data_IF_644825259637
#
_entry.id   IF_644825259637
#
_cell.length_a   1.000
_cell.length_b   1.000
_cell.length_c   1.000
_cell.angle_alpha   90.00
_cell.angle_beta   90.00
_cell.angle_gamma   90.00
#
_symmetry.space_group_name_H-M   'P 1'
#
loop_
_entity.id
_entity.type
_entity.pdbx_description
1 polymer ?
#
# COMPACT_ATOMS: atom_id res chain seq x y z
N UNK A 1 -12.67 14.15 7.41
CA UNK A 1 -12.64 12.94 8.15
C UNK A 1 -14.02 11.91 8.31
N UNK A 2 -14.88 11.75 7.62
CA UNK A 2 -16.11 11.17 7.56
C UNK A 2 -16.31 10.07 6.54
N UNK A 3 -15.60 10.68 5.44
CA UNK A 3 -15.49 9.66 4.05
C UNK A 3 -14.77 8.37 4.41
N UNK A 4 -12.99 9.21 4.28
CA UNK A 4 -12.26 7.94 5.45
C UNK A 4 -12.43 6.91 5.81
N UNK A 5 -13.11 7.96 6.90
CA UNK A 5 -13.61 6.88 8.48
C UNK A 5 -15.05 5.53 7.45
N UNK A 6 -15.42 5.95 6.97
CA UNK A 6 -16.77 5.43 6.40
C UNK A 6 -16.06 4.50 5.40
N UNK A 7 -14.89 4.51 4.57
CA UNK A 7 -14.31 3.69 3.71
C UNK A 7 -13.38 2.94 4.55
N UNK A 8 -12.84 3.28 5.19
CA UNK A 8 -11.92 1.99 6.46
C UNK A 8 -13.22 0.87 7.44
N UNK A 9 -14.28 1.29 7.07
CA UNK A 9 -15.58 0.46 7.56
C UNK A 9 -15.90 -0.60 6.79
N UNK A 10 -15.83 0.36 5.65
CA UNK A 10 -16.36 -0.96 4.45
C UNK A 10 -15.62 -1.45 4.12
N UNK A 11 -13.96 -1.28 3.80
CA UNK A 11 -13.10 -1.99 3.15
C UNK A 11 -12.92 -3.47 3.60
N UNK A 12 -13.37 -3.86 4.78
CA UNK A 12 -13.38 -5.31 5.04
C UNK A 12 -14.58 -6.25 4.99
N UNK A 13 -15.60 -5.45 4.16
CA UNK A 13 -16.41 -6.25 3.80
C UNK A 13 -16.38 -7.20 2.66
N UNK A 14 -16.92 -8.19 2.38
CA UNK A 14 -15.93 -9.32 1.38
C UNK A 14 -17.07 -8.88 -0.46
N UNK A 15 -16.88 -7.56 -0.56
CA UNK A 15 -16.99 -7.70 -2.09
C UNK A 15 -15.71 -6.71 -2.71
N UNK A 16 -15.86 -7.83 -3.64
CA UNK A 16 -14.55 -7.66 -4.82
C UNK A 16 -14.65 -5.79 -4.83
N UNK A 17 -15.77 -5.31 -5.57
CA UNK A 17 -16.10 -4.20 -6.26
C UNK A 17 -16.07 -3.31 -5.56
N UNK A 18 -16.72 -3.41 -4.41
CA UNK A 18 -16.87 -2.27 -3.08
C UNK A 18 -14.90 -2.02 -2.69
N UNK A 19 -14.31 -3.06 -2.56
CA UNK A 19 -13.27 -3.03 -2.29
C UNK A 19 -12.27 -2.39 -3.32
N UNK A 20 -12.25 -2.79 -4.27
CA UNK A 20 -11.60 -2.13 -5.60
C UNK A 20 -11.74 -0.63 -6.07
N UNK A 21 -13.25 -0.26 -5.80
CA UNK A 21 -13.33 1.21 -5.66
C UNK A 21 -13.07 2.05 -4.39
N UNK A 22 -13.06 1.15 -3.58
CA UNK A 22 -12.55 1.72 -2.08
C UNK A 22 -11.11 2.37 -2.38
N UNK A 23 -9.86 1.53 -3.14
CA UNK A 23 -8.63 1.65 -3.15
C UNK A 23 -8.30 2.73 -4.37
N UNK A 24 -9.07 2.54 -5.20
CA UNK A 24 -9.43 3.99 -6.36
C UNK A 24 -9.88 5.11 -5.97
N UNK A 25 -10.42 5.27 -4.94
CA UNK A 25 -11.07 6.48 -4.32
C UNK A 25 -9.65 6.75 -3.76
N UNK A 26 -9.21 5.82 -2.65
CA UNK A 26 -8.10 6.25 -1.54
C UNK A 26 -6.58 6.80 -2.53
N UNK A 27 -7.17 5.83 -3.55
CA UNK A 27 -5.41 6.20 -4.54
C UNK A 27 -5.64 7.64 -5.26
N UNK A 28 -7.27 8.31 -5.73
CA UNK A 28 -7.67 9.88 -6.32
C UNK A 28 -6.87 10.65 -4.86
N UNK A 29 -7.40 10.44 -3.86
CA UNK A 29 -7.31 11.11 -2.71
C UNK A 29 -5.56 11.45 -2.06
N UNK A 30 -5.19 10.32 -1.99
CA UNK A 30 -3.84 10.26 -2.49
C UNK A 30 -3.14 11.45 -3.37
N UNK A 31 -3.54 11.23 -4.32
CA UNK A 31 -2.63 11.73 -5.27
C UNK A 31 -3.49 13.27 -5.27
N UNK A 32 -4.33 14.09 -5.20
CA UNK A 32 -4.96 15.60 -4.63
C UNK A 32 -4.84 15.44 -3.54
N UNK A 33 -4.96 14.83 -2.50
CA UNK A 33 -5.61 15.44 -1.12
C UNK A 33 -4.36 15.12 0.23
N UNK A 34 -3.35 14.54 -0.12
CA UNK A 34 -2.43 13.84 0.35
C UNK A 34 -1.73 14.99 1.79
N UNK A 35 -1.65 16.08 1.16
CA UNK A 35 -1.33 16.85 2.54
C UNK A 35 -2.51 17.27 3.85
N UNK A 36 -4.15 17.06 3.73
CA UNK A 36 -4.75 17.11 4.74
C UNK A 36 -4.90 15.83 5.23
N UNK A 37 -4.90 14.55 4.39
CA UNK A 37 -5.53 12.93 4.56
C UNK A 37 -4.08 12.18 5.12
N UNK A 38 -3.33 12.40 6.16
CA UNK A 38 -1.77 12.12 6.28
C UNK A 38 -2.40 10.93 7.15
N UNK A 39 -3.39 10.99 8.08
CA UNK A 39 -3.26 10.11 9.30
C UNK A 39 -4.51 9.02 9.09
N UNK A 40 -5.13 9.21 8.06
CA UNK A 40 -6.64 8.64 7.42
C UNK A 40 -5.70 7.61 6.34
N UNK A 41 -4.65 8.03 5.26
CA UNK A 41 -4.12 7.22 4.41
C UNK A 41 -3.14 6.61 5.50
N UNK A 42 -2.49 6.52 6.50
CA UNK A 42 -1.31 5.80 7.15
C UNK A 42 -2.27 4.54 7.50
N UNK A 43 -3.36 4.92 8.59
CA UNK A 43 -4.42 4.06 8.73
C UNK A 43 -5.10 2.78 7.94
N UNK A 44 -5.12 3.78 6.48
CA UNK A 44 -5.74 2.75 5.41
C UNK A 44 -4.94 1.73 4.81
N UNK A 45 -3.10 2.24 4.59
CA UNK A 45 -2.30 1.44 4.40
C UNK A 45 -2.36 0.10 5.35
N UNK A 46 -2.25 0.15 6.92
CA UNK A 46 -2.16 -0.41 7.51
C UNK A 46 -3.39 -1.13 7.79
N UNK A 47 -4.49 -0.57 7.70
CA UNK A 47 -6.03 -1.33 8.50
C UNK A 47 -6.04 -2.41 7.18
N UNK A 48 -6.17 -1.55 6.26
CA UNK A 48 -6.46 -2.09 4.89
C UNK A 48 -5.64 -3.14 3.95
N UNK A 49 -4.62 -1.96 3.20
CA UNK A 49 -3.63 -2.76 2.27
C UNK A 49 -2.76 -3.53 2.79
N UNK A 50 -2.09 -3.77 4.17
CA UNK A 50 -1.19 -4.72 4.71
C UNK A 50 -2.11 -5.69 5.21
N UNK A 51 -3.00 -5.45 5.99
CA UNK A 51 -4.42 -6.35 6.61
C UNK A 51 -4.48 -7.64 5.26
N UNK A 52 -4.85 -6.91 4.15
CA UNK A 52 -5.66 -7.83 3.04
C UNK A 52 -4.45 -8.33 2.07
N UNK A 53 -3.39 -7.70 2.07
CA UNK A 53 -2.00 -7.84 1.04
C UNK A 53 -1.92 -9.10 2.33
N UNK A 54 -1.55 -9.37 3.48
CA UNK A 54 -0.82 -10.30 4.23
C UNK A 54 -1.71 -12.46 4.56
N UNK A 55 -2.84 -11.68 3.65
CA UNK A 55 -3.52 -12.97 3.29
C UNK A 55 -4.36 -14.10 4.40
N UNK A 56 -4.04 -13.52 5.63
CA UNK A 56 -5.00 -14.03 7.16
C UNK A 56 -6.42 -13.88 6.64
N UNK A 57 -7.11 -14.96 6.26
CA UNK A 57 -8.78 -15.08 6.31
C UNK A 57 -9.20 -14.33 4.97
N UNK A 58 -8.30 -14.00 3.98
CA UNK A 58 -8.53 -13.39 2.84
C UNK A 58 -8.86 -13.66 1.48
N UNK A 59 -10.06 -13.86 0.56
CA UNK A 59 -9.59 -14.12 -0.56
C UNK A 59 -8.27 -13.89 -1.73
N UNK A 60 -8.25 -14.55 -2.74
CA UNK A 60 -7.07 -14.47 -3.34
C UNK A 60 -7.36 -13.68 -3.94
N UNK A 61 -8.33 -13.17 -4.82
CA UNK A 61 -8.70 -11.86 -5.11
C UNK A 61 -9.14 -10.54 -4.57
N UNK A 62 -9.33 -10.58 -2.92
CA UNK A 62 -8.80 -9.57 -1.81
C UNK A 62 -7.27 -9.04 -1.94
N UNK A 63 -6.63 -9.98 -2.36
CA UNK A 63 -5.18 -10.25 -2.16
C UNK A 63 -4.52 -9.04 -3.26
N UNK A 64 -5.11 -10.00 -4.38
CA UNK A 64 -4.78 -9.09 -6.06
C UNK A 64 -5.34 -7.52 -6.17
N UNK A 65 -6.48 -7.50 -5.41
CA UNK A 65 -6.69 -6.31 -5.59
C UNK A 65 -5.85 -4.83 -4.34
N UNK A 66 -6.02 -5.69 -3.46
CA UNK A 66 -4.85 -4.86 -2.53
C UNK A 66 -3.15 -4.33 -2.54
N UNK A 67 -2.48 -5.93 -3.55
CA UNK A 67 -0.92 -5.33 -3.98
C UNK A 67 -1.47 -4.55 -5.00
N UNK A 68 -2.42 -4.91 -6.05
CA UNK A 68 -2.33 -3.70 -7.27
C UNK A 68 -2.67 -2.47 -6.87
N UNK A 69 -3.30 -2.19 -5.68
CA UNK A 69 -3.56 -0.85 -5.28
C UNK A 69 -2.50 -0.21 -4.56
N UNK A 70 -1.39 -1.31 -3.81
CA UNK A 70 -0.22 -0.65 -3.22
C UNK A 70 0.54 -0.49 -4.56
N UNK A 71 0.83 -1.20 -5.75
CA UNK A 71 1.66 -1.43 -6.75
C UNK A 71 1.58 0.13 -7.43
N UNK A 72 0.31 0.65 -7.20
CA UNK A 72 -0.23 1.79 -7.85
C UNK A 72 0.18 3.08 -6.85
N UNK A 73 0.48 2.72 -5.68
CA UNK A 73 0.88 3.75 -4.85
C UNK A 73 2.19 4.01 -4.72
N UNK A 74 2.92 2.76 -4.73
CA UNK A 74 4.64 3.07 -5.15
C UNK A 74 5.13 3.66 -6.20
N UNK A 75 4.10 3.36 -7.02
CA UNK A 75 4.92 4.17 -8.71
C UNK A 75 4.30 5.88 -8.52
N UNK A 76 3.83 6.57 -7.36
CA UNK A 76 3.67 7.62 -7.66
C UNK A 76 5.10 8.15 -6.51
N UNK A 77 5.32 9.07 -7.53
CA UNK A 77 6.76 9.91 -6.82
C UNK A 77 7.01 10.11 -5.49
N UNK A 78 6.31 10.76 -5.08
CA UNK A 78 6.66 11.43 -3.26
C UNK A 78 6.25 10.42 -2.36
N UNK A 79 5.46 9.17 -3.13
CA UNK A 79 4.62 8.20 -1.68
C UNK A 79 5.38 7.35 -1.10
N UNK A 80 6.62 7.46 -1.37
CA UNK A 80 7.83 6.63 -0.53
C UNK A 80 8.37 7.57 0.80
N UNK A 81 8.38 9.04 -0.05
CA UNK A 81 8.62 10.23 0.74
C UNK A 81 7.99 10.58 1.92
N UNK A 82 6.57 10.32 1.30
CA UNK A 82 5.36 11.01 2.34
C UNK A 82 5.48 9.82 3.43
N UNK A 83 5.54 8.57 2.82
CA UNK A 83 5.34 7.52 4.08
C UNK A 83 7.10 8.07 5.06
N UNK A 84 7.82 7.51 4.72
CA UNK A 84 8.80 7.87 5.51
C UNK A 84 9.06 9.14 6.64
N UNK A 85 8.76 10.04 5.87
CA UNK A 85 9.13 11.52 6.31
C UNK A 85 7.93 11.71 7.23
N UNK A 86 6.60 11.58 7.18
CA UNK A 86 5.12 11.32 8.14
C UNK A 86 5.05 10.30 8.72
N UNK A 87 5.61 9.41 8.48
CA UNK A 87 4.59 8.27 9.34
C UNK A 87 5.42 7.58 10.01
N UNK A 88 6.57 7.49 9.69
CA UNK A 88 7.98 6.39 10.59
C UNK A 88 8.71 7.18 11.63
N UNK A 89 8.66 8.63 11.31
CA UNK A 89 9.96 9.81 12.03
C UNK A 89 9.72 10.31 13.48
N UNK A 90 8.34 9.38 13.99
CA UNK A 90 8.04 9.65 15.86
C UNK A 90 7.89 8.31 16.32
N UNK A 91 8.55 8.55 17.78
CA UNK A 91 9.27 7.54 18.38
C UNK A 91 7.68 6.41 18.67
N UNK A 92 5.97 7.26 18.37
CA UNK A 92 5.11 7.08 18.68
C UNK A 92 4.42 6.00 18.14
N UNK A 93 4.97 6.10 16.35
CA UNK A 93 4.37 5.84 15.57
C UNK A 93 4.64 4.22 14.61
N UNK A 94 3.57 3.68 14.11
CA UNK A 94 4.30 2.11 13.75
C UNK A 94 5.05 2.63 12.18
N UNK A 95 5.83 1.96 11.86
CA UNK A 95 7.04 1.86 10.29
C UNK A 95 6.28 1.03 9.64
N UNK A 96 5.35 1.81 9.08
CA UNK A 96 4.36 1.51 7.87
C UNK A 96 5.13 1.25 6.69
N UNK A 97 6.29 2.18 6.27
CA UNK A 97 7.02 2.29 5.30
C UNK A 97 7.81 0.76 5.16
N UNK A 98 8.38 0.26 6.80
CA UNK A 98 9.29 -0.92 6.67
C UNK A 98 8.30 -2.18 6.43
N UNK A 99 6.95 -2.20 7.16
CA UNK A 99 5.83 -2.89 7.00
C UNK A 99 5.56 -3.21 5.35
N UNK A 100 5.42 -2.19 4.63
CA UNK A 100 5.30 -2.40 3.08
C UNK A 100 6.45 -3.02 2.56
N UNK A 101 7.52 -2.92 2.69
CA UNK A 101 8.37 -3.15 2.29
C UNK A 101 8.79 -4.80 2.50
N UNK A 102 8.59 -5.30 4.14
CA UNK A 102 8.34 -6.82 4.76
C UNK A 102 7.47 -7.65 3.55
N UNK A 103 6.43 -7.34 3.79
CA UNK A 103 5.48 -7.45 2.57
C UNK A 103 5.69 -7.67 1.72
N UNK A 104 5.93 -6.78 0.69
CA UNK A 104 6.43 -7.03 -0.79
C UNK A 104 7.72 -8.20 -0.67
N UNK A 105 8.47 -7.51 0.16
CA UNK A 105 9.87 -8.93 -0.17
C UNK A 105 8.97 -10.51 0.28
N UNK A 106 8.61 -10.71 1.53
CA UNK A 106 8.20 -11.73 1.76
C UNK A 106 6.98 -12.34 0.65
N UNK A 107 6.66 -11.88 0.16
CA UNK A 107 5.85 -12.10 -1.06
C UNK A 107 6.20 -11.86 -2.59
N UNK A 108 7.70 -11.86 -2.66
CA UNK A 108 8.16 -11.93 -4.10
C UNK A 108 8.02 -13.12 -4.36
N UNK A 109 8.40 -14.29 -3.64
CA UNK A 109 9.14 -15.57 -3.57
C UNK A 109 8.58 -16.60 -2.77
N UNK A 110 7.36 -17.32 -4.25
CA UNK A 110 6.42 -18.93 -3.64
C UNK A 110 7.43 -19.81 -2.91
N UNK A 111 7.52 -19.84 -1.29
CA UNK A 111 8.17 -20.52 -0.71
C UNK A 111 6.58 -21.60 -0.50
N UNK A 112 6.80 -22.96 -1.20
CA UNK A 112 6.73 -23.85 -0.95
C UNK A 112 5.38 -23.68 -1.98
N UNK A 113 5.26 -23.57 -2.87
CA UNK A 113 3.81 -23.25 -3.50
C UNK A 113 4.11 -22.70 -5.06
N UNK A 114 3.64 -22.34 -6.44
CA UNK A 114 3.67 -22.08 -7.71
C UNK A 114 3.65 -20.92 -7.69
N UNK A 115 4.74 -20.34 -8.63
CA UNK A 115 4.23 -18.96 -8.76
C UNK A 115 3.24 -18.32 -9.29
N UNK A 116 2.58 -17.42 -8.44
CA UNK A 116 0.87 -16.63 -8.73
C UNK A 116 1.04 -15.03 -8.87
N UNK A 117 0.04 -14.39 -9.43
CA UNK A 117 -0.19 -12.94 -10.18
C UNK A 117 0.52 -12.13 -8.42
N UNK A 118 0.15 -12.34 -7.23
CA UNK A 118 0.35 -12.32 -6.07
C UNK A 118 1.81 -11.54 -6.15
N UNK A 119 2.87 -13.09 -6.09
CA UNK A 119 3.94 -12.92 -6.20
C UNK A 119 4.53 -11.79 -7.13
N UNK A 120 4.02 -11.42 -8.42
CA UNK A 120 4.91 -10.32 -9.53
C UNK A 120 4.01 -9.36 -9.25
N UNK A 121 2.90 -8.85 -8.49
CA UNK A 121 2.60 -7.71 -7.91
C UNK A 121 3.62 -7.19 -6.71
N UNK A 122 4.19 -8.41 -6.34
CA UNK A 122 4.61 -8.01 -5.16
C UNK A 122 5.98 -7.50 -5.27
N UNK A 123 6.94 -8.31 -6.48
CA UNK A 123 7.77 -7.98 -7.42
C UNK A 123 7.86 -6.70 -7.71
N UNK A 124 6.75 -5.98 -8.55
CA UNK A 124 6.81 -5.29 -9.09
C UNK A 124 6.62 -4.03 -8.18
N UNK A 125 6.37 -3.91 -7.27
CA UNK A 125 5.90 -2.92 -5.83
C UNK A 125 7.06 -2.98 -5.45
N UNK A 126 8.09 -3.62 -4.99
CA UNK A 126 9.83 -3.24 -4.66
C UNK A 126 10.24 -2.60 -6.00
N UNK A 127 10.29 -3.21 -6.89
CA UNK A 127 10.86 -2.47 -7.85
C UNK A 127 10.30 -0.84 -7.91
N UNK A 128 9.18 -0.66 -8.25
CA UNK A 128 8.76 0.70 -7.90
C UNK A 128 9.43 1.76 -6.98
N UNK A 129 9.44 0.83 -6.10
CA UNK A 129 10.00 1.49 -4.09
C UNK A 129 11.11 2.07 -4.52
N UNK A 130 12.41 1.00 -5.51
CA UNK A 130 13.44 1.41 -5.47
C UNK A 130 13.51 2.02 -6.55
N UNK A 131 12.99 2.45 -7.80
CA UNK A 131 13.40 2.76 -8.92
C UNK A 131 12.96 4.33 -8.54
N UNK A 132 11.90 4.59 -7.78
CA UNK A 132 11.50 6.09 -7.12
C UNK A 132 12.67 6.55 -6.02
N UNK A 133 13.59 5.69 -5.49
CA UNK A 133 14.02 5.97 -4.68
C UNK A 133 15.40 6.53 -5.32
N UNK A 134 15.97 5.40 -6.24
CA UNK A 134 17.09 5.57 -7.21
C UNK A 134 16.72 7.31 -8.40
N UNK A 135 16.02 7.57 -8.60
CA UNK A 135 15.66 8.85 -9.55
C UNK A 135 15.90 9.99 -8.66
N UNK A 136 14.99 9.75 -7.30
CA UNK A 136 15.67 11.11 -6.54
C UNK A 136 16.92 10.96 -6.39
N UNK A 137 18.18 9.91 -5.99
CA UNK A 137 19.11 9.80 -5.80
C UNK A 137 20.02 10.65 -6.51
N UNK A 138 19.74 10.57 -7.83
CA UNK A 138 20.24 11.05 -9.34
C UNK A 138 20.09 13.26 -9.32
N UNK A 139 18.32 13.51 -8.58
CA UNK A 139 17.97 14.57 -8.52
C UNK A 139 19.27 15.41 -7.20
N UNK A 140 19.69 14.89 -6.35
CA UNK A 140 20.47 15.24 -5.57
C UNK A 140 21.86 15.54 -6.10
N UNK A 141 22.24 15.16 -6.65
CA UNK A 141 23.93 15.49 -7.35
C UNK A 141 23.88 16.35 -8.45
#
# INVERSE_FOLDING_TARGET
DDLMSNMLRIALIPNLAVLSTICSIAFLLYTHLRSFLRLQFEAFISNVILRISDGEYVSYEQQEIALESLVALSRHPTFMVDMYANLDCSIDRSNVFEAVCNLLSKNTFPVNSPLASTHILALDGLLAIFNNLLERSKQSG
#
